data_IF_296889964602
#
_entry.id   IF_296889964602
#
_cell.length_a   1.000
_cell.length_b   1.000
_cell.length_c   1.000
_cell.angle_alpha   90.00
_cell.angle_beta   90.00
_cell.angle_gamma   90.00
#
_symmetry.space_group_name_H-M   'P 1'
#
loop_
_entity.id
_entity.type
_entity.pdbx_description
1 polymer ?
#
# COMPACT_ATOMS: atom_id res chain seq x y z
N UNK A 1 -10.30 -18.20 12.68
CA UNK A 1 -9.21 -18.50 11.55
C UNK A 1 -8.76 -17.38 10.98
N UNK A 2 -8.03 -17.19 10.28
CA UNK A 2 -7.90 -15.82 9.52
C UNK A 2 -7.06 -15.83 8.12
N UNK A 3 -8.52 -16.16 8.05
CA UNK A 3 -8.27 -15.90 6.01
C UNK A 3 -7.28 -15.25 5.98
N UNK A 4 -5.79 -15.71 5.31
CA UNK A 4 -4.90 -14.53 4.73
C UNK A 4 -5.31 -14.08 2.85
N UNK A 5 -6.41 -13.27 3.53
CA UNK A 5 -7.04 -12.67 2.45
C UNK A 5 -5.85 -11.76 1.06
N UNK A 6 -5.32 -12.48 0.21
CA UNK A 6 -4.54 -11.77 -0.95
C UNK A 6 -4.74 -10.18 -0.61
N UNK A 7 -3.39 -10.01 -0.86
CA UNK A 7 -3.31 -8.15 -0.85
C UNK A 7 -4.36 -7.36 -1.87
N UNK A 8 -5.11 -6.46 -1.67
CA UNK A 8 -5.74 -5.64 -2.79
C UNK A 8 -4.27 -5.02 -3.55
N UNK A 9 -4.90 -5.24 -4.68
CA UNK A 9 -3.30 -4.55 -5.80
C UNK A 9 -4.10 -3.19 -6.32
N UNK A 10 -3.36 -2.29 -5.96
CA UNK A 10 -3.58 -1.28 -6.81
C UNK A 10 -2.62 -0.42 -7.92
N UNK A 11 -2.81 0.27 -8.55
CA UNK A 11 -2.04 0.87 -9.63
C UNK A 11 -1.72 2.43 -9.15
N UNK A 12 -1.23 3.11 -9.11
CA UNK A 12 -0.72 4.75 -8.85
C UNK A 12 -0.47 5.36 -10.55
N UNK A 13 -1.56 5.75 -10.72
CA UNK A 13 -0.98 6.46 -11.69
C UNK A 13 -0.85 8.26 -11.85
N UNK A 14 -0.32 8.93 -12.26
CA UNK A 14 0.00 10.32 -12.18
C UNK A 14 -1.12 11.19 -11.78
N UNK A 15 -1.00 11.83 -11.00
CA UNK A 15 -2.28 13.15 -10.67
C UNK A 15 -2.56 12.32 -9.70
N UNK A 16 -2.07 11.61 -8.87
CA UNK A 16 -2.33 11.11 -7.62
C UNK A 16 -3.94 10.00 -7.48
N UNK A 17 -4.12 9.24 -8.65
CA UNK A 17 -5.15 8.78 -9.07
C UNK A 17 -4.77 7.49 -8.21
N UNK A 18 -5.36 6.66 -7.38
CA UNK A 18 -5.61 5.75 -7.40
C UNK A 18 -6.50 4.66 -8.21
N UNK A 19 -5.77 2.98 -8.53
CA UNK A 19 -6.60 2.42 -9.38
C UNK A 19 -7.11 0.99 -8.45
N UNK A 20 -8.15 0.57 -8.08
CA UNK A 20 -8.18 -0.98 -7.28
C UNK A 20 -8.57 -1.69 -8.52
N UNK A 21 -7.29 -3.01 -8.39
CA UNK A 21 -7.40 -3.71 -9.91
C UNK A 21 -8.77 -4.87 -9.30
N UNK A 22 -9.01 -5.17 -8.25
CA UNK A 22 -10.11 -5.52 -7.81
C UNK A 22 -11.55 -5.58 -8.62
N UNK A 23 -11.56 -3.95 -8.12
CA UNK A 23 -13.24 -3.43 -8.08
C UNK A 23 -12.90 -2.72 -9.56
N UNK A 24 -11.98 -2.82 -10.62
CA UNK A 24 -11.56 -1.66 -11.33
C UNK A 24 -11.89 -0.43 -11.39
N UNK A 25 -11.89 0.26 -10.56
CA UNK A 25 -12.62 1.40 -9.71
C UNK A 25 -11.15 2.61 -9.12
N UNK A 26 -11.06 3.64 -9.54
CA UNK A 26 -10.17 4.63 -9.05
C UNK A 26 -10.98 4.97 -7.48
N UNK A 27 -10.19 4.90 -6.44
CA UNK A 27 -10.11 5.25 -5.32
C UNK A 27 -9.88 6.34 -4.64
N UNK A 28 -9.75 7.04 -3.11
CA UNK A 28 -9.53 7.88 -2.70
C UNK A 28 -8.00 7.36 -1.88
N UNK A 29 -7.12 8.07 -1.06
CA UNK A 29 -6.88 7.76 0.51
C UNK A 29 -7.49 7.13 1.26
N UNK A 30 -8.79 7.74 1.40
CA UNK A 30 -9.46 7.71 2.87
C UNK A 30 -10.35 6.12 2.46
N UNK A 31 -10.64 5.70 1.15
CA UNK A 31 -11.12 4.24 1.08
C UNK A 31 -10.21 3.61 1.07
N UNK A 32 -9.10 3.63 0.88
CA UNK A 32 -7.73 3.11 0.93
C UNK A 32 -7.69 3.12 2.57
N UNK A 33 -7.84 3.55 3.27
CA UNK A 33 -7.49 4.10 4.94
C UNK A 33 -8.30 2.67 4.96
N UNK A 34 -9.91 3.02 4.68
CA UNK A 34 -11.14 2.28 5.13
C UNK A 34 -10.54 1.10 4.82
N UNK A 35 -10.42 0.64 3.88
CA UNK A 35 -9.95 -0.72 3.55
C UNK A 35 -9.03 -1.65 4.23
N UNK A 36 -8.09 -1.23 4.50
CA UNK A 36 -6.76 -1.24 5.56
C UNK A 36 -7.35 -1.91 7.01
N UNK A 37 -8.50 -0.66 7.28
CA UNK A 37 -9.05 -0.64 8.65
C UNK A 37 -9.90 -2.00 8.92
N UNK A 38 -10.51 -2.18 8.03
CA UNK A 38 -11.17 -3.41 7.89
C UNK A 38 -10.59 -5.15 7.36
N UNK A 39 -9.17 -5.05 8.23
CA UNK A 39 -8.26 -5.87 7.87
C UNK A 39 -7.33 -6.01 6.56
N UNK A 40 -7.78 -5.71 5.18
CA UNK A 40 -7.08 -5.58 4.20
C UNK A 40 -5.74 -5.42 4.15
N UNK A 41 -4.47 -6.01 3.48
CA UNK A 41 -3.30 -5.80 3.16
C UNK A 41 -3.46 -4.72 1.89
N UNK A 42 -2.89 -4.12 1.09
CA UNK A 42 -2.54 -3.68 0.29
C UNK A 42 -1.14 -3.16 -0.21
N UNK A 43 -1.14 -3.60 -1.81
CA UNK A 43 -0.25 -3.49 -2.47
C UNK A 43 -0.04 -2.05 -4.06
N UNK A 44 0.64 -1.43 -4.10
CA UNK A 44 0.51 -0.17 -5.18
C UNK A 44 1.72 0.03 -5.72
N UNK A 45 1.56 -0.34 -6.84
CA UNK A 45 2.70 -0.47 -8.20
C UNK A 45 2.16 1.13 -8.96
N UNK A 46 3.51 2.03 -9.08
CA UNK A 46 3.30 3.13 -9.80
C UNK A 46 3.07 2.51 -11.52
N UNK A 47 2.08 3.11 -12.29
CA UNK A 47 2.06 2.50 -13.40
C UNK A 47 3.30 2.75 -14.68
N UNK A 48 3.84 3.87 -14.01
CA UNK A 48 4.66 4.40 -15.27
C UNK A 48 6.15 3.80 -14.78
N UNK A 49 6.33 3.59 -13.78
CA UNK A 49 7.85 2.80 -13.17
C UNK A 49 7.84 1.84 -12.86
N UNK A 50 6.55 0.78 -12.76
CA UNK A 50 6.38 -0.78 -11.78
C UNK A 50 7.39 -0.48 -10.72
N UNK A 51 7.49 0.12 -10.34
CA UNK A 51 8.30 0.60 -8.68
C UNK A 51 6.95 0.12 -7.94
N UNK A 52 7.58 -0.73 -6.68
CA UNK A 52 6.54 -0.47 -5.26
C UNK A 52 6.59 0.60 -4.83
N UNK A 53 5.43 1.32 -4.39
CA UNK A 53 5.15 2.70 -3.76
C UNK A 53 4.09 2.30 -2.43
N UNK A 54 3.68 1.50 -2.07
CA UNK A 54 3.09 0.80 -1.03
C UNK A 54 3.38 1.69 0.14
N UNK A 55 4.70 1.48 0.85
CA UNK A 55 5.37 2.67 1.55
C UNK A 55 4.85 4.07 1.71
N UNK A 56 5.17 4.67 0.36
CA UNK A 56 4.71 6.40 -0.01
C UNK A 56 3.51 6.25 0.58
N UNK A 57 2.36 5.39 -0.18
CA UNK A 57 0.84 5.73 -0.20
C UNK A 57 0.46 5.59 0.89
N UNK A 58 1.35 4.60 2.22
CA UNK A 58 0.87 4.32 3.28
C UNK A 58 0.64 5.51 4.38
N UNK A 59 2.06 6.47 3.79
CA UNK A 59 2.68 7.62 4.97
C UNK A 59 2.13 8.66 4.11
N UNK A 60 1.35 8.79 3.43
CA UNK A 60 0.61 9.79 2.81
C UNK A 60 -0.94 9.56 3.37
N UNK A 61 -1.34 8.56 3.53
CA UNK A 61 -2.56 8.04 4.53
C UNK A 61 -2.81 8.74 5.90
N UNK A 62 -1.19 8.17 6.41
CA UNK A 62 -1.01 8.43 7.77
C UNK A 62 -0.93 10.36 8.00
N UNK A 63 -0.79 10.87 6.84
CA UNK A 63 -0.04 12.40 6.98
C UNK A 63 -1.68 12.90 6.78
N UNK A 64 -2.39 12.29 5.93
CA UNK A 64 -3.97 12.97 5.53
C UNK A 64 -4.62 12.70 7.07
N UNK A 65 -4.55 11.72 7.38
CA UNK A 65 -5.23 11.39 8.75
C UNK A 65 -5.05 12.31 10.31
N UNK A 66 -3.48 12.68 10.32
CA UNK A 66 -3.09 13.72 11.56
C UNK A 66 -3.34 15.16 10.90
N UNK A 67 -3.53 15.43 9.57
CA UNK A 67 -4.50 16.58 9.03
C UNK A 67 -6.09 17.01 9.60
N UNK A 68 -6.65 16.08 9.20
CA UNK A 68 -7.83 16.16 9.43
C UNK A 68 -8.64 15.53 10.42
N UNK A 69 -8.32 14.59 11.57
CA UNK A 69 -8.88 14.07 12.33
C UNK A 69 -8.16 14.39 14.15
N UNK A 70 -7.26 15.22 14.13
CA UNK A 70 -6.58 14.62 15.49
C UNK A 70 -6.10 14.17 16.15
N UNK A 71 -6.40 12.80 15.86
CA UNK A 71 -5.46 11.67 15.79
C UNK A 71 -3.90 11.24 15.18
N UNK A 72 -3.04 11.67 16.04
CA UNK A 72 -1.56 11.93 15.87
C UNK A 72 -1.61 10.35 16.54
N UNK A 73 -0.39 9.91 15.36
CA UNK A 73 0.16 8.65 16.08
C UNK A 73 1.17 8.81 16.99
N UNK A 74 1.12 8.42 18.25
CA UNK A 74 1.95 8.57 19.63
C UNK A 74 3.50 9.02 19.06
N UNK A 75 3.53 10.28 19.39
CA UNK A 75 5.47 10.62 19.64
C UNK A 75 6.38 9.85 19.70
N UNK A 76 6.27 8.86 20.88
CA UNK A 76 7.35 7.72 20.83
C UNK A 76 7.25 6.51 19.28
N UNK A 77 6.08 6.46 18.83
CA UNK A 77 6.14 5.97 17.76
C UNK A 77 7.02 6.22 16.27
N UNK A 78 6.21 7.73 16.17
CA UNK A 78 7.34 8.57 15.08
C UNK A 78 8.63 8.58 15.39
N UNK A 79 9.27 8.83 16.42
CA UNK A 79 10.93 8.67 16.45
C UNK A 79 11.48 7.17 16.04
N UNK A 80 10.44 6.35 16.33
CA UNK A 80 10.71 4.83 16.15
C UNK A 80 10.50 4.83 14.84
N UNK A 81 9.95 4.85 14.08
CA UNK A 81 9.49 5.17 12.14
C UNK A 81 10.59 6.10 11.75
N UNK A 82 11.09 7.16 12.52
CA UNK A 82 12.50 7.93 11.51
C UNK A 82 13.85 7.14 11.74
N UNK A 83 13.75 6.79 13.58
CA UNK A 83 15.11 5.83 13.85
C UNK A 83 15.62 4.59 12.94
N UNK A 84 14.37 3.95 12.35
CA UNK A 84 14.21 2.37 12.17
C UNK A 84 13.62 2.66 10.32
N UNK A 85 13.14 3.56 10.25
CA UNK A 85 13.05 3.90 8.73
C UNK A 85 13.67 3.39 7.45
N UNK A 86 14.93 3.24 7.72
CA UNK A 86 15.74 2.94 6.31
C UNK A 86 16.24 1.40 6.68
N UNK A 87 16.18 1.04 7.82
CA UNK A 87 16.94 -0.18 8.35
C UNK A 87 15.99 -1.80 8.58
N UNK A 88 14.70 -1.42 8.18
CA UNK A 88 13.64 -2.38 8.96
C UNK A 88 12.57 -2.95 7.24
N UNK A 89 13.15 -4.28 6.93
CA UNK A 89 12.07 -4.88 6.23
C UNK A 89 12.20 -4.63 4.89
N UNK A 90 13.27 -4.74 3.91
CA UNK A 90 13.63 -5.78 3.22
C UNK A 90 13.07 -6.73 3.21
N UNK A 91 11.99 -7.17 3.19
CA UNK A 91 11.27 -8.68 2.95
C UNK A 91 11.24 -9.19 1.74
N UNK A 92 12.18 -9.63 0.67
CA UNK A 92 11.81 -10.41 -0.16
C UNK A 92 12.32 -11.56 -0.24
N UNK A 93 11.00 -12.28 -0.24
CA UNK A 93 10.87 -13.24 -1.30
C UNK A 93 9.47 -13.31 -1.69
N UNK A 94 9.12 -12.83 -2.90
CA UNK A 94 7.68 -13.62 -3.51
C UNK A 94 8.63 -14.29 -4.96
N UNK A 95 9.02 -15.43 -4.60
CA UNK A 95 9.46 -15.94 -5.65
C UNK A 95 8.15 -17.31 -5.83
N UNK A 96 7.99 -17.64 -7.14
CA UNK A 96 6.81 -18.31 -7.80
C UNK A 96 5.46 -18.07 -7.60
N UNK A 97 5.19 -17.60 -8.81
CA UNK A 97 3.54 -18.56 -9.72
C UNK A 97 4.34 -18.86 -10.67
N UNK A 98 3.11 -19.76 -11.59
CA UNK A 98 3.71 -20.56 -12.80
C UNK A 98 2.81 -20.55 -14.31
N UNK A 99 3.78 -20.14 -15.36
CA UNK A 99 2.96 -20.24 -16.84
C UNK A 99 1.88 -19.24 -17.45
N UNK A 100 2.33 -18.99 -18.32
CA UNK A 100 2.01 -19.26 -19.86
C UNK A 100 2.29 -18.17 -20.58
N UNK A 101 2.91 -18.57 -22.16
CA UNK A 101 3.07 -18.16 -23.24
C UNK A 101 3.92 -18.77 -24.07
N UNK A 102 3.48 -20.18 -24.10
CA UNK A 102 2.64 -20.46 -25.43
C UNK A 102 3.06 -19.84 -26.88
N UNK A 103 4.12 -20.74 -27.43
CA UNK A 103 4.45 -20.92 -29.13
C UNK A 103 5.12 -19.65 -30.15
N UNK A 104 6.62 -19.97 -30.12
CA UNK A 104 6.55 -20.11 -31.37
C UNK A 104 8.12 -20.76 -31.31
#
# INVERSE_FOLDING_TARGET
MQTLTDPVFFKKYANRRLYNMSDSKYVTLGEMSELIRNGHEVKVIDAKTNADVTAFILTQIILEQAKHKNTLLPVPLLHLIIQYGDNVLIDQPHRDSPAEHEIH
#
